data_IF_316950577127
#
_entry.id   IF_316950577127
#
_cell.length_a   1.000
_cell.length_b   1.000
_cell.length_c   1.000
_cell.angle_alpha   90.00
_cell.angle_beta   90.00
_cell.angle_gamma   90.00
#
_symmetry.space_group_name_H-M   'P 1'
#
loop_
_entity.id
_entity.type
_entity.pdbx_description
1 polymer ?
#
# COMPACT_ATOMS: atom_id res chain seq x y z
N UNK A 1 28.88 0.26 9.67
CA UNK A 1 29.07 -0.36 8.43
C UNK A 1 27.79 0.22 7.75
N UNK A 2 28.26 1.14 6.85
CA UNK A 2 27.14 1.90 6.31
C UNK A 2 26.76 0.93 5.11
N UNK A 3 25.22 0.47 4.89
CA UNK A 3 24.33 -0.20 4.38
C UNK A 3 23.49 0.85 3.38
N UNK A 4 24.31 1.94 2.74
CA UNK A 4 23.63 2.80 2.29
C UNK A 4 23.92 1.98 0.83
N UNK A 5 22.99 0.53 0.86
CA UNK A 5 23.20 0.45 -1.11
C UNK A 5 22.01 1.71 -1.77
N UNK A 6 22.44 2.55 -2.16
CA UNK A 6 21.43 3.06 -3.44
C UNK A 6 20.21 2.08 -4.38
N UNK A 7 19.28 2.00 -3.83
CA UNK A 7 17.92 1.73 -4.65
C UNK A 7 17.65 2.26 -5.69
N UNK A 8 18.70 2.82 -6.67
CA UNK A 8 18.69 3.40 -8.06
C UNK A 8 17.88 2.24 -9.50
N UNK A 9 17.23 1.76 -9.11
CA UNK A 9 16.20 1.37 -9.91
C UNK A 9 15.98 2.40 -10.91
N UNK A 10 16.56 2.36 -12.05
CA UNK A 10 16.10 3.48 -12.95
C UNK A 10 14.65 2.94 -13.88
N UNK A 11 13.69 2.76 -13.20
CA UNK A 11 12.39 2.26 -13.19
C UNK A 11 12.10 3.84 -13.96
N UNK A 12 11.68 3.23 -15.47
CA UNK A 12 10.52 4.77 -16.41
C UNK A 12 9.43 5.09 -15.19
N UNK A 13 9.57 5.99 -14.31
CA UNK A 13 9.04 6.92 -13.56
C UNK A 13 7.49 6.98 -14.52
N UNK A 14 6.03 6.36 -14.20
CA UNK A 14 4.50 7.02 -14.70
C UNK A 14 4.97 8.71 -14.07
N UNK A 15 5.32 9.85 -14.53
CA UNK A 15 4.89 10.76 -14.10
C UNK A 15 3.79 11.28 -14.75
N UNK A 16 2.92 11.43 -13.79
CA UNK A 16 1.40 12.38 -13.89
C UNK A 16 0.61 11.72 -12.54
N UNK A 17 0.25 13.10 -12.30
CA UNK A 17 -0.75 13.54 -10.95
C UNK A 17 -1.30 12.13 -10.16
N UNK A 18 -0.51 11.54 -9.19
CA UNK A 18 -1.34 11.41 -7.91
C UNK A 18 -2.77 10.33 -7.51
N UNK A 19 -3.86 10.52 -8.70
CA UNK A 19 -5.01 9.82 -8.52
C UNK A 19 -5.65 9.02 -9.22
N UNK A 20 -5.17 9.07 -10.15
CA UNK A 20 -5.01 8.26 -11.58
C UNK A 20 -3.96 7.59 -12.39
N UNK A 21 -3.60 6.67 -12.09
CA UNK A 21 -2.79 6.22 -13.48
C UNK A 21 -3.56 5.32 -14.81
N UNK A 22 -4.57 6.69 -15.27
CA UNK A 22 -5.11 6.42 -16.05
C UNK A 22 -5.80 5.14 -16.21
N UNK A 23 -5.51 3.20 -16.37
CA UNK A 23 -5.63 2.49 -16.72
C UNK A 23 -6.25 1.35 -15.18
N UNK A 24 -5.36 2.86 -13.91
CA UNK A 24 -5.45 1.87 -12.38
C UNK A 24 -5.99 2.84 -11.49
N UNK A 25 -6.77 2.75 -10.56
CA UNK A 25 -7.81 3.17 -9.19
C UNK A 25 -6.82 2.80 -8.02
N UNK A 26 -6.98 3.86 -7.13
CA UNK A 26 -6.62 2.95 -5.73
C UNK A 26 -7.33 4.18 -5.09
N UNK A 27 -8.45 3.52 -4.79
CA UNK A 27 -9.59 4.50 -3.67
C UNK A 27 -9.46 3.77 -1.97
N UNK A 28 -9.16 5.20 -1.00
CA UNK A 28 -9.10 5.25 -0.03
C UNK A 28 -10.98 4.55 0.67
N UNK A 29 -11.29 3.32 1.32
CA UNK A 29 -12.03 3.17 1.60
C UNK A 29 -12.67 3.44 3.46
N UNK A 30 -11.68 4.12 3.92
CA UNK A 30 -12.00 3.89 5.46
C UNK A 30 -11.21 3.70 5.88
N UNK A 31 -11.72 3.88 7.52
CA UNK A 31 -10.97 3.24 8.87
C UNK A 31 -12.09 2.74 10.19
N UNK A 32 -11.85 1.70 10.45
CA UNK A 32 -12.34 1.03 11.69
C UNK A 32 -11.42 0.87 12.81
N UNK A 33 -12.09 0.84 13.71
CA UNK A 33 -11.51 0.52 15.51
C UNK A 33 -12.35 -0.06 16.02
N UNK A 34 -11.26 -1.26 16.61
CA UNK A 34 -11.87 -2.15 17.80
C UNK A 34 -11.35 -1.65 19.00
N UNK A 35 -12.10 -1.14 20.04
CA UNK A 35 -11.51 -1.02 21.26
C UNK A 35 -11.43 -2.36 22.25
N UNK A 36 -11.86 -3.01 21.59
CA UNK A 36 -11.88 -4.14 22.56
C UNK A 36 -10.63 -5.05 22.26
N UNK A 37 -10.03 -5.25 21.07
CA UNK A 37 -8.76 -5.50 20.47
C UNK A 37 -7.73 -4.50 20.59
N UNK A 38 -8.15 -3.01 20.43
CA UNK A 38 -7.20 -2.10 20.18
C UNK A 38 -6.66 -2.12 19.15
N UNK A 39 -7.40 -1.70 18.19
CA UNK A 39 -7.10 -2.63 16.58
C UNK A 39 -7.76 -1.72 16.06
N UNK A 40 -6.76 -0.99 14.85
CA UNK A 40 -7.10 -0.02 13.99
C UNK A 40 -6.88 -0.94 12.23
N UNK A 41 -8.37 -1.00 11.93
CA UNK A 41 -8.38 -1.12 10.26
C UNK A 41 -8.62 -0.81 9.09
N UNK A 42 -7.92 0.09 8.11
CA UNK A 42 -7.89 0.59 7.18
C UNK A 42 -8.31 -0.44 5.92
N UNK A 43 -8.47 0.22 4.83
CA UNK A 43 -9.18 -0.45 3.55
C UNK A 43 -9.02 0.61 2.65
N UNK A 44 -8.39 -0.19 1.18
CA UNK A 44 -8.08 0.22 -0.22
C UNK A 44 -8.72 -0.47 -1.13
N UNK A 45 -9.64 0.20 -2.02
CA UNK A 45 -9.80 -0.53 -3.10
C UNK A 45 -8.70 -0.57 -4.20
N UNK A 46 -8.30 -1.16 -4.93
CA UNK A 46 -7.04 -1.07 -6.12
C UNK A 46 -7.91 -1.71 -7.21
N UNK A 47 -8.16 -0.93 -7.97
CA UNK A 47 -8.54 -1.63 -9.68
C UNK A 47 -7.72 -1.47 -10.58
N UNK A 48 -8.10 -2.85 -11.82
CA UNK A 48 -7.10 -2.35 -12.99
C UNK A 48 -8.24 -2.13 -13.50
N UNK A 49 -8.62 -0.89 -14.39
CA UNK A 49 -9.76 -0.33 -15.24
C UNK A 49 -9.59 -1.07 -16.64
N UNK A 50 -8.62 -0.12 -16.67
CA UNK A 50 -8.41 -0.98 -18.27
C UNK A 50 -7.06 -0.69 -19.10
N UNK A 51 -6.23 -1.45 -17.92
CA UNK A 51 -4.61 -1.75 -17.45
C UNK A 51 -4.55 -3.35 -18.06
N UNK A 52 -3.22 -3.61 -17.88
CA UNK A 52 -2.41 -4.60 -17.95
C UNK A 52 -3.00 -5.49 -16.77
N UNK A 53 -2.64 -6.60 -16.19
CA UNK A 53 -2.74 -7.07 -14.94
C UNK A 53 -1.67 -6.37 -14.09
N UNK A 54 -2.17 -6.33 -12.86
CA UNK A 54 -1.65 -5.88 -11.76
C UNK A 54 -0.21 -6.63 -11.51
N UNK A 55 0.68 -6.88 -11.26
CA UNK A 55 1.93 -8.09 -10.31
C UNK A 55 1.81 -7.59 -9.07
N UNK A 56 2.36 -6.66 -8.82
CA UNK A 56 2.68 -6.16 -7.67
C UNK A 56 1.49 -4.77 -7.06
N UNK A 57 1.51 -5.13 -6.03
CA UNK A 57 0.48 -3.83 -5.40
C UNK A 57 1.61 -3.82 -3.95
N UNK A 58 2.06 -2.02 -3.53
CA UNK A 58 2.64 -1.98 -2.31
C UNK A 58 1.70 -0.97 -1.92
N UNK A 59 2.01 -0.92 -0.39
CA UNK A 59 1.53 0.16 0.36
C UNK A 59 2.65 0.51 1.40
N UNK A 60 3.46 1.81 1.37
CA UNK A 60 4.49 1.96 2.57
C UNK A 60 3.54 3.50 3.23
N UNK A 61 4.02 3.74 4.31
CA UNK A 61 3.49 4.97 5.29
C UNK A 61 4.92 5.10 5.83
N UNK A 62 4.37 6.72 6.56
CA UNK A 62 5.46 7.50 6.93
C UNK A 62 5.28 6.86 8.46
N UNK A 63 6.24 6.51 9.50
CA UNK A 63 6.00 6.10 11.00
C UNK A 63 6.14 4.83 11.91
N UNK A 64 6.01 4.76 12.72
CA UNK A 64 6.19 3.74 13.76
C UNK A 64 4.97 2.79 14.05
N UNK A 65 3.75 2.87 13.44
CA UNK A 65 2.94 1.40 13.94
C UNK A 65 3.12 0.27 13.68
N UNK A 66 3.29 -0.61 14.46
CA UNK A 66 2.77 -1.93 14.39
C UNK A 66 1.49 -2.53 13.62
N UNK A 67 2.25 -3.27 12.61
CA UNK A 67 1.23 -4.32 11.67
C UNK A 67 1.20 -5.14 12.50
N UNK A 68 -0.54 -5.68 12.54
CA UNK A 68 -0.76 -7.12 12.98
C UNK A 68 -1.08 -7.69 12.00
N UNK A 69 -1.53 -7.35 10.58
CA UNK A 69 -1.99 -7.78 9.55
C UNK A 69 -1.93 -6.82 8.37
N UNK A 70 -2.32 -7.58 7.54
CA UNK A 70 -2.20 -6.70 6.00
C UNK A 70 -2.50 -8.39 4.79
N UNK A 71 -3.71 -7.46 4.15
CA UNK A 71 -3.80 -8.56 2.54
C UNK A 71 -4.92 -8.00 2.03
N UNK A 72 -5.69 -9.15 1.28
CA UNK A 72 -6.44 -8.60 0.56
C UNK A 72 -7.89 -9.16 1.13
N UNK A 73 -9.07 -9.05 0.87
CA UNK A 73 -10.33 -9.29 1.44
C UNK A 73 -10.69 -10.90 0.77
N UNK A 74 -10.63 -11.99 1.58
CA UNK A 74 -10.59 -13.21 1.29
C UNK A 74 -8.78 -14.40 1.02
N UNK A 75 -8.01 -12.98 1.70
CA UNK A 75 -6.59 -13.75 2.06
C UNK A 75 -6.22 -12.86 3.04
N UNK A 76 -5.73 -13.56 4.30
CA UNK A 76 -4.38 -12.71 5.24
C UNK A 76 -2.84 -13.49 5.02
N UNK A 77 -2.15 -12.63 4.38
CA UNK A 77 -0.94 -12.90 4.30
C UNK A 77 0.16 -11.54 4.98
N UNK A 78 0.43 -11.77 5.84
CA UNK A 78 1.88 -11.53 6.63
C UNK A 78 2.94 -11.65 5.46
N UNK A 79 3.25 -11.54 4.12
CA UNK A 79 4.12 -10.84 4.07
C UNK A 79 4.95 -9.96 4.52
N UNK A 80 6.14 -10.59 5.01
CA UNK A 80 6.83 -9.54 6.02
C UNK A 80 7.38 -8.02 5.71
N UNK A 81 6.87 -7.05 6.79
CA UNK A 81 7.26 -5.58 6.24
C UNK A 81 8.57 -5.40 5.77
N UNK A 82 8.98 -6.01 4.51
CA UNK A 82 9.98 -5.94 3.62
C UNK A 82 10.33 -4.34 2.89
N UNK A 83 11.55 -4.07 2.91
CA UNK A 83 11.79 -2.93 2.41
C UNK A 83 11.68 -3.81 0.26
N UNK A 84 11.15 -3.59 -0.04
CA UNK A 84 10.17 -3.80 -1.60
C UNK A 84 11.71 -3.49 -2.14
N UNK A 85 12.69 -4.11 -3.04
CA UNK A 85 13.84 -4.11 -3.95
C UNK A 85 13.27 -3.48 -5.16
N UNK A 86 12.04 -3.35 -5.93
CA UNK A 86 12.00 -3.21 -6.58
C UNK A 86 11.41 -1.37 -7.12
N UNK A 87 10.48 -1.24 -5.68
CA UNK A 87 9.60 0.30 -5.56
C UNK A 87 10.51 0.86 -4.68
N UNK A 88 11.15 0.54 -3.56
CA UNK A 88 11.87 0.86 -2.64
C UNK A 88 10.98 1.43 -1.34
N UNK A 89 10.07 1.09 -1.57
CA UNK A 89 9.41 1.52 -0.28
C UNK A 89 9.27 0.42 1.04
N UNK A 90 9.16 0.86 2.31
CA UNK A 90 8.94 -0.19 3.25
C UNK A 90 7.29 -0.41 3.21
N UNK A 91 7.11 -1.28 2.79
CA UNK A 91 5.38 -1.67 2.77
C UNK A 91 5.59 -2.92 2.35
N UNK A 92 4.03 -3.33 2.05
CA UNK A 92 3.78 -4.77 2.43
C UNK A 92 3.61 -5.21 1.01
N UNK A 93 4.22 -5.74 -0.13
CA UNK A 93 4.05 -6.30 -1.18
C UNK A 93 3.42 -7.82 -1.07
N UNK A 94 2.25 -7.75 -2.36
CA UNK A 94 1.39 -8.68 -2.92
C UNK A 94 1.67 -9.16 -4.68
N UNK A 95 2.43 -10.46 -4.82
CA UNK A 95 3.26 -11.19 -5.88
C UNK A 95 1.70 -11.83 -6.68
N UNK A 96 0.55 -10.58 -6.40
CA UNK A 96 -0.47 -12.15 -6.79
C UNK A 96 -0.86 -10.61 -8.23
N UNK A 97 -1.22 -11.56 -9.13
CA UNK A 97 -1.78 -11.28 -10.74
C UNK A 97 -3.19 -10.98 -10.33
N UNK A 98 -3.55 -9.76 -10.84
CA UNK A 98 -5.06 -8.89 -10.98
C UNK A 98 -5.25 -9.03 -12.61
N UNK A 99 -6.36 -9.85 -12.59
CA UNK A 99 -7.23 -10.15 -14.56
C UNK A 99 -7.56 -8.53 -14.77
N UNK A 100 -7.38 -7.92 -16.09
CA UNK A 100 -7.61 -6.68 -16.46
C UNK A 100 -9.34 -6.80 -16.48
N UNK A 101 -10.01 -5.56 -15.68
CA UNK A 101 -10.94 -5.33 -14.96
C UNK A 101 -11.19 -5.63 -13.91
N UNK A 102 -10.75 -6.24 -13.04
CA UNK A 102 -10.86 -6.55 -11.41
C UNK A 102 -10.54 -5.52 -10.78
N UNK A 103 -11.30 -5.72 -9.64
CA UNK A 103 -10.62 -5.06 -8.45
C UNK A 103 -10.98 -5.44 -7.30
N UNK A 104 -9.80 -5.56 -6.07
CA UNK A 104 -9.50 -5.84 -5.19
C UNK A 104 -9.80 -5.22 -3.79
N UNK A 105 -10.34 -5.76 -2.46
CA UNK A 105 -10.40 -4.73 -1.23
C UNK A 105 -9.21 -5.01 -0.74
N UNK A 106 -8.07 -4.21 -0.16
CA UNK A 106 -6.58 -4.42 0.86
C UNK A 106 -7.33 -3.69 1.59
N UNK A 107 -6.77 -4.50 2.77
CA UNK A 107 -6.75 -3.91 4.40
C UNK A 107 -5.40 -4.21 5.13
N UNK A 108 -5.13 -3.15 6.30
CA UNK A 108 -3.98 -3.27 7.11
C UNK A 108 -4.52 -3.21 8.23
N UNK A 109 -4.30 -3.95 9.25
CA UNK A 109 -4.79 -3.69 10.93
C UNK A 109 -3.37 -3.66 11.49
N UNK A 110 -3.56 -2.34 12.10
CA UNK A 110 -2.66 -1.70 13.16
C UNK A 110 -2.80 -1.95 14.46
N UNK A 111 -2.07 -2.18 15.47
CA UNK A 111 -2.29 -2.07 16.43
C UNK A 111 -2.26 -0.19 16.67
N UNK A 112 -3.58 -0.28 18.35
CA UNK A 112 -3.86 1.22 19.06
C UNK A 112 -5.06 1.76 17.93
N UNK A 113 -5.64 2.68 18.35
CA UNK A 113 -6.57 3.78 18.39
C UNK A 113 -5.70 4.67 17.21
N UNK A 114 -5.15 4.21 15.91
CA UNK A 114 -4.48 4.78 14.71
C UNK A 114 -5.23 5.88 14.35
N UNK A 115 -5.10 6.93 14.26
CA UNK A 115 -5.80 8.08 13.51
C UNK A 115 -5.39 7.79 11.79
N UNK A 116 -6.37 8.33 10.77
CA UNK A 116 -6.36 8.89 9.18
C UNK A 116 -5.29 9.88 9.47
N UNK A 117 -4.87 9.91 8.06
CA UNK A 117 -4.03 11.11 7.72
C UNK A 117 -4.41 11.14 5.66
N UNK A 118 -4.72 12.67 5.39
CA UNK A 118 -4.46 12.63 3.68
C UNK A 118 -3.23 12.63 3.42
N UNK A 119 -3.07 11.93 2.06
CA UNK A 119 -1.59 11.59 1.67
C UNK A 119 -0.45 10.87 2.31
N UNK A 120 -1.00 9.85 3.58
CA UNK A 120 -0.04 9.82 4.40
C UNK A 120 0.22 8.12 4.07
N UNK A 121 -0.01 8.09 3.17
CA UNK A 121 0.54 6.68 2.68
C UNK A 121 0.84 6.74 0.86
N UNK A 122 1.77 6.18 0.52
CA UNK A 122 2.44 6.01 -0.61
C UNK A 122 2.15 4.47 -1.07
N UNK A 123 1.09 4.72 -2.43
CA UNK A 123 1.29 3.34 -3.02
C UNK A 123 2.38 3.20 -4.47
N UNK A 124 2.54 2.18 -4.66
CA UNK A 124 3.33 1.49 -5.78
C UNK A 124 2.17 0.52 -6.64
N UNK A 125 1.63 0.51 -8.01
CA UNK A 125 1.66 -0.79 -8.29
C UNK A 125 2.62 -1.19 -9.63
N UNK A 126 2.99 -2.40 -9.91
CA UNK A 126 3.57 -2.72 -10.79
C UNK A 126 3.01 -3.49 -11.79
N UNK A 127 2.28 -2.75 -13.01
CA UNK A 127 1.86 -3.42 -14.00
C UNK A 127 2.79 -4.26 -15.27
N UNK A 128 3.34 -5.26 -15.14
CA UNK A 128 3.70 -5.64 -15.68
C UNK A 128 5.26 -5.36 -16.19
N UNK A 129 5.43 -4.70 -17.12
CA UNK A 129 7.40 -3.94 -16.40
C UNK A 129 7.48 -2.66 -16.09
N UNK A 130 6.02 -1.77 -15.99
CA UNK A 130 5.95 -0.63 -15.75
C UNK A 130 5.96 -0.10 -14.06
N UNK A 131 6.55 -0.10 -13.19
CA UNK A 131 6.03 1.29 -11.92
C UNK A 131 4.94 2.38 -12.07
N UNK A 132 4.26 2.01 -10.84
CA UNK A 132 3.27 2.91 -10.87
C UNK A 132 3.04 4.02 -9.39
N UNK A 133 3.10 5.44 -9.00
CA UNK A 133 3.20 5.26 -7.95
C UNK A 133 2.14 6.38 -7.58
N UNK A 134 1.92 6.97 -6.60
CA UNK A 134 0.81 7.85 -5.84
C UNK A 134 0.59 7.90 -4.45
N UNK A 135 -0.33 8.57 -4.17
CA UNK A 135 -0.73 8.68 -2.58
C UNK A 135 -2.12 8.49 -2.34
N UNK A 136 -2.08 7.80 -1.32
CA UNK A 136 -4.04 8.36 -0.55
C UNK A 136 -3.45 8.47 0.60
N UNK A 137 -5.05 8.76 1.52
CA UNK A 137 -5.33 8.89 2.72
C UNK A 137 -5.17 7.56 2.99
N UNK A 138 -4.69 6.88 4.00
CA UNK A 138 -4.46 5.90 5.12
C UNK A 138 -3.96 6.14 6.66
N UNK A 139 -3.40 5.36 7.45
CA UNK A 139 -2.74 5.46 8.82
C UNK A 139 -2.15 6.56 8.87
N UNK A 140 -1.63 7.48 9.74
CA UNK A 140 -1.04 8.31 10.10
C UNK A 140 -0.46 8.00 11.48
N UNK A 141 0.92 7.09 11.15
CA UNK A 141 1.72 6.67 12.17
C UNK A 141 2.74 7.73 12.92
N UNK A 142 3.05 8.94 12.39
CA UNK A 142 3.51 9.95 13.31
C UNK A 142 3.26 10.46 14.63
N UNK A 143 2.56 9.44 15.01
CA UNK A 143 1.70 9.68 16.59
C UNK A 143 1.32 8.20 16.93
N UNK A 144 2.67 7.89 17.85
CA UNK A 144 2.52 6.69 18.96
C UNK A 144 0.82 7.43 19.64
N UNK A 145 -0.19 6.83 19.53
CA UNK A 145 -1.02 5.90 20.61
C UNK A 145 -1.17 4.83 21.56
N UNK A 146 -0.70 5.20 22.64
CA UNK A 146 -0.25 4.18 23.55
C UNK A 146 -1.47 3.52 24.14
#
# INVERSE_FOLDING_TARGET
PDISHECQAKIPECESDFRFVNNYKVTYLGRTFDPNLSLSTFKWNVSSIDGKPIRHVTFGWIGICCIEEFGWEGESNVESCVKDEETCFLGIKSDEKFSHGETREYKMTLKGDVPEAVNSVTYALKPGQRLCHGTTTGPNCTECFD
#
